data_IF_907219692849
#
_entry.id   IF_907219692849
#
_cell.length_a   1.000
_cell.length_b   1.000
_cell.length_c   1.000
_cell.angle_alpha   90.00
_cell.angle_beta   90.00
_cell.angle_gamma   90.00
#
_symmetry.space_group_name_H-M   'P 1'
#
loop_
_entity.id
_entity.type
_entity.pdbx_description
1 polymer ?
#
# COMPACT_ATOMS: atom_id res chain seq x y z
N UNK A 1 -11.18 3.71 44.53
CA UNK A 1 -11.27 2.45 43.42
C UNK A 1 -13.02 2.78 42.66
N UNK A 2 -13.01 2.20 41.48
CA UNK A 2 -13.82 3.10 40.51
C UNK A 2 -15.01 0.94 40.72
N UNK A 3 -16.02 1.60 41.51
CA UNK A 3 -17.15 0.69 41.52
C UNK A 3 -17.70 -0.01 39.78
N UNK A 4 -17.68 -0.91 39.79
CA UNK A 4 -17.90 -2.08 38.81
C UNK A 4 -19.43 -1.67 38.26
N UNK A 5 -20.05 -1.66 37.22
CA UNK A 5 -20.95 -1.06 36.28
C UNK A 5 -22.02 -2.29 36.82
N UNK A 6 -22.02 -3.34 37.35
CA UNK A 6 -22.97 -4.16 37.53
C UNK A 6 -23.37 -3.71 38.70
N UNK A 7 -22.93 -3.18 39.81
CA UNK A 7 -23.42 -2.57 41.55
C UNK A 7 -24.24 -1.23 40.55
N UNK A 8 -23.87 -0.35 39.69
CA UNK A 8 -24.88 0.52 39.22
C UNK A 8 -25.74 -0.16 38.25
N UNK A 9 -26.10 -0.96 37.41
CA UNK A 9 -27.06 -1.42 36.72
C UNK A 9 -27.96 -2.18 37.85
N UNK A 10 -27.74 -2.65 39.07
CA UNK A 10 -28.63 -3.15 39.93
C UNK A 10 -29.29 -2.28 40.55
N UNK A 11 -28.56 -1.11 41.27
CA UNK A 11 -29.04 0.42 41.87
C UNK A 11 -30.35 0.67 40.80
N UNK A 12 -30.20 0.65 39.38
CA UNK A 12 -30.85 1.17 38.25
C UNK A 12 -32.59 0.23 38.46
N UNK A 13 -32.06 -1.01 38.16
CA UNK A 13 -33.05 -1.96 38.47
C UNK A 13 -34.17 -2.19 39.33
N UNK A 14 -33.02 -1.88 40.42
CA UNK A 14 -33.86 -1.66 41.42
C UNK A 14 -34.94 -0.27 41.86
N UNK A 15 -34.22 0.96 41.60
CA UNK A 15 -35.08 2.15 41.45
C UNK A 15 -35.97 2.06 39.93
N UNK A 16 -35.83 1.68 38.94
CA UNK A 16 -36.99 1.50 38.37
C UNK A 16 -38.06 0.63 38.62
N UNK A 17 -38.16 -0.84 39.17
CA UNK A 17 -39.33 -1.26 40.50
C UNK A 17 -39.56 -0.32 41.45
N UNK A 18 -39.56 0.70 41.53
CA UNK A 18 -40.19 1.61 41.95
C UNK A 18 -39.43 1.82 43.98
N UNK A 19 -38.47 1.10 43.68
CA UNK A 19 -37.90 1.00 45.51
C UNK A 19 -36.95 2.29 45.73
N UNK A 20 -37.21 2.62 46.81
CA UNK A 20 -36.59 4.32 47.29
C UNK A 20 -35.13 3.97 47.59
N UNK A 21 -33.85 4.50 47.18
CA UNK A 21 -32.88 4.81 47.51
C UNK A 21 -32.21 4.25 48.51
N UNK A 22 -32.63 4.50 50.03
CA UNK A 22 -32.55 4.01 51.60
C UNK A 22 -32.98 2.54 51.43
N UNK A 23 -34.01 1.52 50.71
CA UNK A 23 -33.65 -0.06 51.04
C UNK A 23 -33.29 -0.03 49.62
N UNK A 24 -32.55 0.48 48.32
CA UNK A 24 -31.42 0.00 47.80
C UNK A 24 -30.14 -0.14 48.49
N UNK A 25 -29.71 0.79 48.94
CA UNK A 25 -28.69 0.99 50.35
C UNK A 25 -28.63 0.06 50.88
N UNK A 26 -29.83 -0.75 52.20
CA UNK A 26 -29.85 -2.02 52.71
C UNK A 26 -29.78 -2.88 51.93
N UNK A 27 -30.48 -3.21 50.66
CA UNK A 27 -30.12 -4.25 49.90
C UNK A 27 -28.36 -4.13 49.37
N UNK A 28 -28.01 -3.16 49.14
CA UNK A 28 -26.55 -3.40 49.07
C UNK A 28 -25.52 -3.18 50.25
N UNK A 29 -25.91 -3.33 51.25
CA UNK A 29 -25.18 -3.55 52.33
C UNK A 29 -23.28 -3.73 52.07
N UNK A 30 -22.50 -3.14 52.26
CA UNK A 30 -21.17 -3.43 51.84
C UNK A 30 -20.55 -3.33 50.66
N UNK A 31 -21.50 -2.91 50.08
CA UNK A 31 -21.26 -2.78 48.35
C UNK A 31 -21.27 -1.24 48.09
N UNK A 32 -22.05 -0.69 48.40
CA UNK A 32 -22.06 0.73 47.88
C UNK A 32 -22.97 1.93 49.59
N UNK A 33 -21.83 3.04 49.56
CA UNK A 33 -23.04 4.01 50.58
C UNK A 33 -24.03 4.25 50.58
N UNK A 34 -25.03 4.93 50.43
CA UNK A 34 -26.50 5.30 50.55
C UNK A 34 -25.67 6.58 49.90
N UNK A 35 -24.85 7.41 50.02
CA UNK A 35 -25.13 8.82 49.42
C UNK A 35 -24.25 8.49 47.71
N UNK A 36 -24.04 7.41 47.50
CA UNK A 36 -23.40 6.98 46.22
C UNK A 36 -24.73 6.29 45.60
N UNK A 37 -25.18 5.84 46.42
CA UNK A 37 -26.97 5.05 45.48
C UNK A 37 -27.60 6.78 45.70
N UNK A 38 -27.91 7.40 46.42
CA UNK A 38 -28.51 8.38 45.36
C UNK A 38 -27.93 9.74 44.89
N UNK A 39 -26.07 9.52 44.78
CA UNK A 39 -25.56 10.18 43.43
C UNK A 39 -26.05 9.37 42.25
N UNK A 40 -26.03 8.59 42.51
CA UNK A 40 -26.50 7.66 40.60
C UNK A 40 -27.70 7.66 40.56
N UNK A 41 -28.73 7.71 41.41
CA UNK A 41 -30.02 7.76 40.90
C UNK A 41 -30.48 9.24 40.29
N UNK A 42 -29.72 10.24 41.28
CA UNK A 42 -29.77 11.52 40.38
C UNK A 42 -29.26 11.66 38.96
N UNK A 43 -28.10 11.08 39.01
CA UNK A 43 -27.38 11.20 37.99
C UNK A 43 -28.69 10.52 36.60
N UNK A 44 -29.03 9.54 37.04
CA UNK A 44 -29.95 8.73 36.52
C UNK A 44 -31.52 9.40 35.77
N UNK A 45 -31.93 10.04 37.05
CA UNK A 45 -33.13 11.25 36.59
C UNK A 45 -32.82 12.54 35.97
N UNK A 46 -31.56 12.88 35.72
CA UNK A 46 -30.90 13.88 34.97
C UNK A 46 -30.63 13.56 33.72
N UNK A 47 -29.77 11.98 33.61
CA UNK A 47 -29.18 11.89 32.01
C UNK A 47 -29.50 10.49 31.50
N UNK A 48 -30.34 10.02 31.54
CA UNK A 48 -30.71 8.01 31.50
C UNK A 48 -29.17 7.71 31.15
N UNK A 49 -28.23 8.25 32.28
CA UNK A 49 -27.15 7.07 31.97
C UNK A 49 -26.38 7.02 33.47
N UNK A 50 -26.02 5.81 34.15
CA UNK A 50 -25.01 6.04 34.89
C UNK A 50 -23.64 5.45 34.52
N UNK A 51 -23.16 5.57 33.32
CA UNK A 51 -21.73 5.24 32.79
C UNK A 51 -21.06 6.01 33.36
N UNK A 52 -19.51 5.95 33.70
CA UNK A 52 -18.72 6.71 33.95
C UNK A 52 -18.24 7.74 32.95
N UNK A 53 -18.81 8.96 33.14
CA UNK A 53 -18.03 10.13 32.13
C UNK A 53 -16.81 10.22 32.19
N UNK A 54 -16.30 9.78 30.70
CA UNK A 54 -14.89 10.15 30.79
C UNK A 54 -14.50 11.07 31.24
N UNK A 55 -13.73 11.47 32.17
CA UNK A 55 -12.63 12.61 32.99
C UNK A 55 -12.12 13.58 31.77
N UNK A 56 -12.47 14.80 31.34
CA UNK A 56 -12.12 15.88 30.92
C UNK A 56 -10.67 15.73 31.42
N UNK A 57 -9.62 15.11 30.93
CA UNK A 57 -8.37 14.80 30.93
C UNK A 57 -7.90 16.26 31.00
N UNK A 58 -6.13 16.43 31.44
CA UNK A 58 -5.59 17.35 31.40
C UNK A 58 -6.15 18.44 30.14
N UNK A 59 -6.46 19.91 30.03
CA UNK A 59 -6.42 20.92 28.77
C UNK A 59 -5.29 20.50 28.14
N UNK A 60 -5.46 20.10 26.83
CA UNK A 60 -4.55 20.43 25.86
C UNK A 60 -3.41 21.86 25.63
N UNK A 61 -2.57 22.49 26.13
CA UNK A 61 -2.20 23.33 25.93
C UNK A 61 -1.30 23.90 24.61
N UNK A 62 -0.23 23.07 24.40
CA UNK A 62 0.31 22.52 23.02
C UNK A 62 -0.07 22.22 22.03
N UNK A 63 -1.22 22.26 22.15
CA UNK A 63 -1.83 21.85 20.67
C UNK A 63 -3.33 22.66 20.24
N UNK A 64 -2.88 23.80 19.88
CA UNK A 64 -3.72 24.93 19.57
C UNK A 64 -4.79 24.71 18.77
N UNK A 65 -6.31 25.23 18.23
CA UNK A 65 -7.02 25.17 17.35
C UNK A 65 -6.31 26.42 16.13
N UNK A 66 -5.32 27.02 16.80
CA UNK A 66 -4.60 27.86 15.56
C UNK A 66 -3.24 26.94 15.21
N UNK A 67 -3.30 25.94 15.97
CA UNK A 67 -1.91 25.51 15.76
C UNK A 67 -2.18 24.23 14.28
N UNK A 68 -3.48 23.83 14.85
CA UNK A 68 -3.67 22.70 13.58
C UNK A 68 -4.10 23.31 12.07
N UNK A 69 -4.86 24.54 12.27
CA UNK A 69 -4.86 25.58 11.38
C UNK A 69 -3.55 26.17 10.14
N UNK A 70 -2.68 26.30 11.32
CA UNK A 70 -1.33 26.59 10.73
C UNK A 70 -0.41 25.59 10.03
N UNK A 71 -0.96 24.35 10.71
CA UNK A 71 -0.22 22.83 10.12
C UNK A 71 -1.09 22.91 8.70
N UNK A 72 -2.21 22.56 9.02
CA UNK A 72 -3.25 22.44 8.24
C UNK A 72 -3.11 23.15 6.65
N UNK A 73 -2.79 24.51 6.97
CA UNK A 73 -2.96 25.66 5.65
C UNK A 73 -1.37 25.24 5.57
N UNK A 74 -0.27 24.72 6.04
CA UNK A 74 1.41 24.45 5.73
C UNK A 74 1.25 23.76 4.76
N UNK A 75 0.44 22.15 4.78
CA UNK A 75 0.36 21.06 4.00
C UNK A 75 -0.41 21.55 3.36
N UNK A 76 -1.27 22.36 2.89
CA UNK A 76 -1.98 22.44 1.21
C UNK A 76 -1.38 23.71 0.47
N UNK A 77 -0.38 24.32 0.62
CA UNK A 77 0.11 25.41 0.60
C UNK A 77 1.49 24.59 -0.58
N UNK A 78 1.03 25.46 -1.79
CA UNK A 78 2.19 25.33 -3.30
C UNK A 78 3.61 25.07 -2.65
N UNK A 79 3.95 25.43 -1.42
CA UNK A 79 5.35 25.23 -0.96
C UNK A 79 6.32 24.47 -0.82
N UNK A 80 7.49 24.24 -1.20
CA UNK A 80 8.27 22.91 -0.82
C UNK A 80 7.84 22.55 0.80
N UNK A 81 7.97 21.04 0.70
CA UNK A 81 7.33 20.13 1.75
C UNK A 81 8.77 20.46 2.73
N UNK A 82 8.45 21.00 3.99
CA UNK A 82 9.57 21.27 5.01
C UNK A 82 9.32 19.78 5.94
N UNK A 83 10.50 19.57 6.25
CA UNK A 83 10.84 18.32 7.35
C UNK A 83 9.91 18.88 8.59
N UNK A 84 9.61 17.55 9.43
CA UNK A 84 8.42 18.20 10.69
C UNK A 84 9.58 18.67 11.67
N UNK A 85 11.01 18.55 11.81
CA UNK A 85 11.71 19.21 12.46
C UNK A 85 11.68 21.00 12.50
N UNK A 86 11.79 21.26 11.09
CA UNK A 86 11.82 22.75 10.46
C UNK A 86 10.32 23.18 10.68
N UNK A 87 9.44 22.59 10.31
CA UNK A 87 8.30 23.03 10.66
C UNK A 87 7.78 23.47 12.35
N UNK A 88 8.05 22.50 12.89
CA UNK A 88 8.42 22.64 14.52
C UNK A 88 9.03 23.91 14.94
N UNK A 89 9.97 24.49 14.29
CA UNK A 89 10.86 25.53 14.32
C UNK A 89 9.73 26.75 13.86
N UNK A 90 9.33 26.56 12.92
CA UNK A 90 8.38 27.93 12.18
C UNK A 90 7.31 28.09 13.05
N UNK A 91 6.83 27.11 13.80
CA UNK A 91 5.56 27.27 14.58
C UNK A 91 6.17 27.93 16.19
N UNK A 92 7.38 27.54 16.85
CA UNK A 92 7.99 27.68 17.33
C UNK A 92 7.65 26.43 18.31
N UNK A 93 7.10 25.45 18.17
CA UNK A 93 7.35 24.18 18.96
C UNK A 93 7.83 23.03 19.15
N UNK A 94 6.95 21.73 19.42
CA UNK A 94 8.11 20.62 19.59
C UNK A 94 7.40 19.87 18.41
N UNK A 95 8.23 18.63 17.84
CA UNK A 95 8.40 17.85 16.65
C UNK A 95 7.23 17.19 17.23
N UNK A 96 7.22 16.31 18.36
CA UNK A 96 5.86 16.06 18.78
C UNK A 96 4.79 16.43 18.95
N UNK A 97 4.89 17.55 19.06
CA UNK A 97 3.23 18.63 18.84
C UNK A 97 3.04 18.41 17.76
N UNK A 98 3.74 18.74 16.96
CA UNK A 98 3.84 18.65 14.88
C UNK A 98 3.21 17.14 14.86
N UNK A 99 3.63 16.12 15.31
CA UNK A 99 3.49 15.10 14.55
C UNK A 99 2.30 14.53 15.60
N UNK A 100 1.54 14.99 16.57
CA UNK A 100 0.59 14.73 16.84
C UNK A 100 -0.63 15.19 16.39
N UNK A 101 -0.54 16.68 16.20
CA UNK A 101 -1.77 17.06 15.31
C UNK A 101 -1.61 16.37 13.71
N UNK A 102 -0.78 16.06 13.21
CA UNK A 102 -0.51 15.35 12.11
C UNK A 102 -1.60 13.91 12.02
N UNK A 103 -1.54 13.25 13.03
CA UNK A 103 -1.88 12.12 13.25
C UNK A 103 -3.32 12.05 14.06
N UNK A 104 -3.26 12.63 15.22
CA UNK A 104 -4.16 12.38 16.20
C UNK A 104 -5.24 13.62 15.76
N UNK A 105 -5.15 14.82 14.98
CA UNK A 105 -6.03 16.23 14.77
C UNK A 105 -6.31 16.33 13.47
N UNK A 106 -5.39 15.71 12.81
CA UNK A 106 -5.38 15.98 11.13
C UNK A 106 -5.48 14.41 10.18
N UNK A 107 -5.83 13.32 11.33
CA UNK A 107 -5.36 12.05 10.80
C UNK A 107 -4.80 11.79 9.53
N UNK A 108 -3.27 12.52 9.15
CA UNK A 108 -2.86 12.46 7.94
C UNK A 108 -1.51 11.37 8.31
N UNK A 109 -1.17 10.24 7.43
CA UNK A 109 -0.39 9.58 6.77
C UNK A 109 0.92 10.29 6.36
N UNK A 110 1.70 9.35 6.37
CA UNK A 110 3.20 9.40 5.91
C UNK A 110 2.92 8.67 4.79
N UNK A 111 3.25 9.35 3.75
CA UNK A 111 3.48 8.32 2.32
C UNK A 111 5.06 9.07 1.93
N UNK A 112 5.97 8.19 1.41
CA UNK A 112 7.10 8.65 0.94
C UNK A 112 6.47 9.04 -0.60
N UNK A 113 7.36 9.52 -1.27
CA UNK A 113 7.37 9.45 -2.60
C UNK A 113 7.86 8.64 -3.24
N UNK A 114 7.25 7.78 -4.51
CA UNK A 114 7.37 6.54 -5.07
C UNK A 114 8.45 7.22 -6.28
N UNK A 115 9.55 7.24 -6.42
CA UNK A 115 9.69 7.33 -8.03
C UNK A 115 9.46 7.01 -8.87
N UNK A 116 8.35 7.36 -10.06
CA UNK A 116 7.98 7.44 -10.93
C UNK A 116 8.52 7.63 -12.33
N UNK A 117 8.56 7.50 -13.35
CA UNK A 117 8.87 7.68 -15.24
C UNK A 117 8.13 8.96 -15.30
N UNK A 118 8.25 10.71 -15.34
CA UNK A 118 7.82 11.24 -15.67
C UNK A 118 7.45 11.14 -17.58
N UNK A 119 6.15 11.38 -17.18
CA UNK A 119 5.51 11.54 -18.63
C UNK A 119 5.10 12.26 -18.81
N UNK A 120 5.01 13.01 -20.41
CA UNK A 120 4.71 13.72 -21.43
C UNK A 120 3.25 13.80 -21.70
N UNK A 121 2.65 14.75 -22.36
CA UNK A 121 1.28 14.71 -22.08
C UNK A 121 1.20 13.90 -23.09
N UNK A 122 1.81 13.66 -24.34
CA UNK A 122 1.13 12.41 -25.36
C UNK A 122 1.41 11.08 -25.01
N UNK A 123 2.85 10.83 -24.08
CA UNK A 123 2.36 9.73 -23.60
C UNK A 123 1.17 9.49 -22.42
N UNK A 124 1.03 10.29 -21.96
CA UNK A 124 -0.42 10.16 -21.05
C UNK A 124 -1.93 9.49 -22.05
N UNK A 125 -1.86 10.83 -22.78
CA UNK A 125 -3.22 10.44 -24.01
C UNK A 125 -2.78 9.04 -24.54
N UNK A 126 -1.80 8.80 -24.37
CA UNK A 126 -1.96 7.79 -25.42
C UNK A 126 -2.04 6.10 -24.54
N UNK A 127 -2.02 6.58 -23.34
CA UNK A 127 -1.94 5.40 -22.22
C UNK A 127 -3.41 5.55 -21.83
N UNK A 128 -4.43 6.79 -21.74
CA UNK A 128 -5.37 6.80 -21.98
C UNK A 128 -6.58 6.36 -22.83
N UNK A 129 -6.12 6.31 -24.21
CA UNK A 129 -6.56 5.80 -25.03
C UNK A 129 -6.83 4.73 -25.07
N UNK A 130 -5.15 4.11 -24.79
CA UNK A 130 -5.43 2.40 -24.71
C UNK A 130 -6.28 1.82 -23.43
N UNK A 131 -5.99 2.68 -22.19
CA UNK A 131 -7.08 2.19 -21.18
C UNK A 131 -8.61 1.90 -21.91
N UNK A 132 -8.99 3.17 -22.30
CA UNK A 132 -10.53 3.27 -22.78
C UNK A 132 -10.50 2.57 -24.23
N UNK A 133 -9.92 2.03 -24.93
CA UNK A 133 -9.82 0.72 -25.58
C UNK A 133 -10.19 -0.31 -24.96
N UNK A 134 -9.01 -0.84 -24.00
CA UNK A 134 -8.78 -1.87 -23.85
C UNK A 134 -10.42 -2.01 -22.88
N UNK A 135 -11.26 -1.37 -22.09
CA UNK A 135 -12.20 -1.31 -21.35
C UNK A 135 -13.52 -1.60 -22.32
N UNK A 136 -13.61 -1.05 -23.44
CA UNK A 136 -14.38 -1.33 -24.25
C UNK A 136 -14.48 -2.47 -25.41
N UNK A 137 -13.31 -3.12 -25.45
CA UNK A 137 -13.37 -4.13 -26.51
C UNK A 137 -12.87 -5.41 -25.59
N UNK A 138 -12.43 -5.39 -24.76
CA UNK A 138 -11.79 -6.57 -23.48
C UNK A 138 -13.03 -7.16 -22.57
N UNK A 139 -13.69 -7.80 -22.43
CA UNK A 139 -14.82 -8.23 -21.40
C UNK A 139 -13.70 -9.32 -20.60
N UNK A 140 -14.29 -9.87 -19.59
CA UNK A 140 -13.77 -10.62 -18.49
C UNK A 140 -13.22 -11.70 -19.52
N UNK A 141 -13.95 -12.37 -20.23
CA UNK A 141 -13.28 -13.90 -21.18
C UNK A 141 -12.49 -13.48 -21.80
N UNK A 142 -12.24 -12.30 -22.29
CA UNK A 142 -11.38 -12.09 -23.48
C UNK A 142 -10.15 -11.90 -22.68
N UNK A 143 -10.15 -11.21 -21.07
CA UNK A 143 -8.87 -10.60 -20.66
C UNK A 143 -8.58 -12.68 -20.09
N UNK A 144 -9.11 -13.22 -19.72
CA UNK A 144 -8.91 -14.62 -19.34
C UNK A 144 -7.67 -15.56 -20.60
N UNK A 145 -8.10 -15.09 -21.97
CA UNK A 145 -7.60 -15.82 -23.00
C UNK A 145 -6.21 -15.01 -23.14
N UNK A 146 -5.44 -14.34 -22.47
CA UNK A 146 -3.88 -13.38 -22.32
C UNK A 146 -2.98 -14.05 -21.73
N UNK A 147 -1.87 -14.25 -22.87
CA UNK A 147 -0.91 -14.50 -22.25
C UNK A 147 0.16 -13.45 -22.00
N UNK A 148 0.64 -12.91 -21.14
CA UNK A 148 1.54 -11.42 -20.72
C UNK A 148 2.40 -11.90 -20.44
N UNK A 149 4.04 -11.62 -21.03
CA UNK A 149 5.07 -11.88 -21.25
C UNK A 149 6.15 -11.26 -20.54
N UNK A 150 6.98 -11.28 -19.67
CA UNK A 150 7.89 -10.01 -19.63
C UNK A 150 9.63 -11.19 -19.25
N UNK A 151 10.73 -10.27 -19.78
CA UNK A 151 11.95 -10.92 -19.41
C UNK A 151 12.67 -9.88 -18.29
N UNK A 152 13.44 -10.92 -17.81
CA UNK A 152 13.97 -10.75 -16.46
C UNK A 152 15.14 -10.88 -16.21
N UNK A 153 16.04 -9.95 -16.32
CA UNK A 153 17.79 -10.31 -15.64
C UNK A 153 17.74 -10.75 -13.93
N UNK A 154 18.31 -11.93 -13.69
CA UNK A 154 18.70 -12.26 -12.95
C UNK A 154 20.15 -12.26 -12.49
N UNK A 155 20.56 -11.25 -11.24
CA UNK A 155 21.94 -10.97 -11.26
C UNK A 155 22.28 -12.00 -9.68
N UNK A 156 23.81 -12.41 -10.07
CA UNK A 156 24.07 -13.61 -8.86
C UNK A 156 24.51 -12.51 -7.59
N UNK A 157 24.60 -11.06 -7.61
CA UNK A 157 24.53 -10.32 -6.41
C UNK A 157 22.84 -9.91 -5.58
N UNK A 158 22.18 -10.56 -6.21
CA UNK A 158 20.62 -10.82 -5.69
C UNK A 158 19.95 -8.97 -5.84
N UNK A 159 18.90 -9.00 -4.82
CA UNK A 159 18.87 -6.97 -4.88
C UNK A 159 19.06 -6.55 -3.22
N UNK A 160 20.02 -6.03 -3.43
CA UNK A 160 20.31 -4.95 -2.23
C UNK A 160 19.33 -4.38 -1.90
N UNK A 161 18.75 -4.38 -0.78
CA UNK A 161 17.95 -3.11 -0.18
C UNK A 161 18.03 -2.52 0.98
N UNK A 162 18.66 -0.83 0.60
CA UNK A 162 19.46 -0.49 1.81
C UNK A 162 18.26 -0.30 3.18
N UNK A 163 17.30 -0.45 3.08
CA UNK A 163 16.58 -0.03 4.24
C UNK A 163 16.22 -1.35 4.87
N UNK A 164 16.50 -2.28 4.43
CA UNK A 164 16.51 -3.48 5.64
C UNK A 164 17.87 -4.12 5.89
N UNK A 165 19.12 -3.40 4.96
CA UNK A 165 20.47 -4.28 5.12
C UNK A 165 21.06 -2.80 5.90
N UNK A 166 20.04 -2.62 7.06
CA UNK A 166 21.03 -1.42 8.11
C UNK A 166 21.49 -1.79 9.00
N UNK A 167 22.72 -1.18 9.52
CA UNK A 167 24.09 -1.76 10.76
C UNK A 167 23.79 -0.59 11.78
N UNK A 168 23.67 -0.73 13.16
CA UNK A 168 23.89 -0.04 13.74
C UNK A 168 24.94 -0.12 14.64
N UNK A 169 25.81 1.68 14.59
CA UNK A 169 27.34 1.72 14.88
C UNK A 169 26.96 2.75 15.56
N UNK A 170 27.91 3.40 16.18
CA UNK A 170 27.73 4.38 17.03
C UNK A 170 28.77 5.76 16.08
N UNK A 171 29.60 5.41 15.12
CA UNK A 171 30.28 6.10 14.19
C UNK A 171 30.00 5.38 12.62
N UNK A 172 31.03 6.14 11.64
CA UNK A 172 31.00 5.24 10.60
C UNK A 172 31.61 4.62 10.54
N UNK A 173 32.98 4.37 11.25
CA UNK A 173 33.90 3.43 11.11
C UNK A 173 33.46 2.13 11.48
N UNK A 174 32.98 1.78 13.07
CA UNK A 174 32.60 1.10 13.37
C UNK A 174 31.69 0.51 12.59
N UNK A 175 30.53 1.45 11.96
CA UNK A 175 29.48 0.75 10.65
C UNK A 175 30.15 0.13 9.66
N UNK A 176 30.96 0.33 9.13
CA UNK A 176 32.21 -0.25 7.79
C UNK A 176 32.50 -1.77 8.55
N UNK A 177 32.99 -1.89 9.47
CA UNK A 177 33.75 -3.13 10.40
C UNK A 177 32.38 -3.90 10.88
N UNK A 178 31.48 -3.37 10.52
CA UNK A 178 30.31 -4.43 11.01
C UNK A 178 29.56 -4.76 10.00
N UNK A 179 30.37 -4.55 8.58
CA UNK A 179 29.37 -4.87 6.72
C UNK A 179 28.57 -3.85 6.56
N UNK A 180 28.62 -2.20 7.14
CA UNK A 180 27.61 -1.25 6.62
C UNK A 180 28.17 -0.74 5.56
N UNK A 181 29.05 -1.60 4.63
CA UNK A 181 29.54 -1.57 3.23
C UNK A 181 28.94 -2.32 2.51
N UNK A 182 28.60 -2.31 1.69
CA UNK A 182 27.89 -3.42 0.49
C UNK A 182 28.55 -3.09 -0.72
N UNK A 183 29.66 -3.82 -0.93
CA UNK A 183 30.44 -4.09 -2.15
C UNK A 183 29.61 -4.40 -3.26
N UNK A 184 29.66 -4.03 -4.53
CA UNK A 184 28.59 -4.50 -5.65
C UNK A 184 30.01 -4.59 -6.47
N UNK A 185 29.83 -5.89 -7.60
CA UNK A 185 30.29 -5.95 -8.84
C UNK A 185 29.74 -4.81 -10.02
N UNK A 186 30.64 -4.23 -10.76
CA UNK A 186 30.21 -3.56 -11.85
C UNK A 186 29.38 -4.33 -13.12
N UNK A 187 29.88 -5.64 -13.27
CA UNK A 187 29.02 -6.39 -14.29
C UNK A 187 29.06 -7.54 -13.82
N UNK A 188 28.17 -7.70 -12.92
CA UNK A 188 27.72 -9.05 -12.37
C UNK A 188 27.15 -10.29 -13.34
N UNK A 189 28.02 -11.78 -13.16
CA UNK A 189 27.34 -12.71 -13.75
C UNK A 189 25.72 -13.24 -13.98
N UNK A 190 25.19 -12.59 -14.89
CA UNK A 190 23.25 -12.66 -14.75
C UNK A 190 23.24 -13.11 -16.29
N UNK A 191 21.96 -14.08 -15.91
CA UNK A 191 20.70 -15.00 -16.12
C UNK A 191 19.43 -14.21 -16.88
N UNK A 192 19.27 -14.09 -17.81
CA UNK A 192 17.95 -13.48 -18.65
C UNK A 192 16.99 -14.56 -18.39
N UNK A 193 15.80 -14.37 -18.17
CA UNK A 193 14.76 -15.91 -17.76
C UNK A 193 13.45 -14.68 -18.75
N UNK A 194 12.71 -15.58 -19.60
CA UNK A 194 11.56 -15.54 -19.91
C UNK A 194 10.12 -15.84 -19.35
N UNK A 195 9.24 -15.12 -18.91
CA UNK A 195 7.82 -16.09 -18.39
C UNK A 195 6.89 -15.73 -19.18
N UNK A 196 6.02 -16.49 -19.59
CA UNK A 196 4.49 -16.02 -19.98
C UNK A 196 3.38 -16.34 -18.56
N UNK A 197 2.66 -15.91 -18.27
CA UNK A 197 1.66 -15.54 -17.15
C UNK A 197 0.49 -15.94 -18.01
N UNK A 198 -0.28 -16.74 -17.77
CA UNK A 198 -2.13 -16.55 -18.21
C UNK A 198 -2.95 -16.38 -16.77
N UNK A 199 -4.26 -16.69 -17.32
CA UNK A 199 -5.34 -16.28 -16.05
C UNK A 199 -5.06 -18.06 -15.32
N UNK A 200 -4.87 -18.53 -16.59
CA UNK A 200 -4.79 -20.50 -15.79
C UNK A 200 -3.61 -21.01 -14.99
N UNK A 201 -2.30 -20.90 -15.81
CA UNK A 201 -1.24 -20.95 -15.57
C UNK A 201 0.27 -19.88 -15.90
N UNK A 202 0.68 -20.58 -15.15
CA UNK A 202 2.23 -20.22 -15.97
C UNK A 202 3.26 -20.92 -17.03
N UNK A 203 3.73 -20.08 -17.90
CA UNK A 203 5.05 -21.42 -18.67
C UNK A 203 5.81 -21.39 -17.73
N UNK A 204 6.60 -22.77 -17.98
CA UNK A 204 7.93 -23.05 -18.07
C UNK A 204 8.84 -21.49 -18.63
N UNK A 205 9.97 -21.52 -17.58
CA UNK A 205 10.93 -20.66 -17.43
C UNK A 205 11.77 -20.65 -18.67
N UNK A 206 11.50 -19.68 -19.54
CA UNK A 206 13.19 -20.20 -20.80
C UNK A 206 14.22 -19.16 -20.33
N UNK A 207 15.19 -20.03 -19.97
CA UNK A 207 16.39 -19.52 -19.59
C UNK A 207 17.36 -19.04 -21.31
N UNK A 208 17.70 -18.20 -20.92
CA UNK A 208 18.83 -17.85 -22.54
C UNK A 208 20.35 -18.30 -21.81
N UNK A 209 21.24 -18.18 -22.89
CA UNK A 209 22.44 -18.38 -22.95
C UNK A 209 23.31 -17.28 -21.93
N UNK A 210 24.26 -17.70 -20.92
CA UNK A 210 24.88 -16.75 -20.02
C UNK A 210 25.72 -15.68 -21.17
N UNK A 211 25.05 -14.97 -20.53
CA UNK A 211 25.55 -13.27 -21.33
C UNK A 211 25.21 -12.85 -22.52
N UNK A 212 24.13 -13.49 -23.06
CA UNK A 212 23.37 -13.10 -24.85
C UNK A 212 22.80 -12.03 -24.22
N UNK A 213 22.23 -11.18 -24.61
CA UNK A 213 21.40 -9.89 -24.72
C UNK A 213 20.05 -10.26 -25.67
N UNK A 214 19.36 -10.16 -25.12
CA UNK A 214 18.10 -10.53 -26.25
C UNK A 214 18.40 -9.65 -26.98
N UNK A 215 18.04 -10.32 -28.36
CA UNK A 215 18.25 -9.79 -29.60
C UNK A 215 17.33 -10.12 -30.17
N UNK A 216 16.52 -9.08 -31.70
CA UNK A 216 15.58 -9.63 -32.73
C UNK A 216 15.44 -10.70 -33.40
N UNK A 217 16.65 -11.10 -33.04
CA UNK A 217 17.05 -12.66 -34.11
C UNK A 217 16.27 -13.44 -33.18
N UNK A 218 17.12 -13.56 -31.88
CA UNK A 218 16.95 -14.73 -30.79
C UNK A 218 15.42 -14.53 -30.27
N UNK A 219 14.77 -13.42 -30.02
CA UNK A 219 13.37 -13.25 -29.81
C UNK A 219 12.36 -13.75 -31.12
N UNK A 220 12.77 -13.70 -31.85
CA UNK A 220 12.31 -13.96 -33.30
C UNK A 220 12.35 -15.83 -33.48
N UNK A 221 13.26 -16.17 -33.55
CA UNK A 221 13.78 -17.78 -33.99
C UNK A 221 13.37 -18.50 -32.85
N UNK A 222 14.00 -18.06 -31.52
CA UNK A 222 13.37 -19.10 -30.01
C UNK A 222 12.27 -18.25 -29.08
N UNK A 223 12.65 -17.23 -28.69
CA UNK A 223 11.46 -17.17 -27.50
C UNK A 223 10.05 -17.08 -28.17
N UNK A 224 9.63 -16.57 -29.36
CA UNK A 224 8.35 -16.13 -30.10
C UNK A 224 7.89 -17.92 -30.33
N UNK A 225 8.62 -18.85 -30.98
CA UNK A 225 7.81 -20.24 -31.11
C UNK A 225 7.66 -20.97 -30.01
N UNK A 226 8.56 -20.57 -28.66
CA UNK A 226 8.65 -21.37 -27.54
C UNK A 226 7.36 -20.85 -27.14
N UNK A 227 6.52 -19.39 -26.76
CA UNK A 227 5.61 -19.08 -26.37
C UNK A 227 4.28 -19.44 -27.03
N UNK A 228 4.37 -19.30 -28.58
CA UNK A 228 3.34 -20.20 -29.01
C UNK A 228 3.17 -21.45 -28.69
N UNK A 229 4.26 -22.22 -28.55
CA UNK A 229 4.05 -23.71 -27.94
C UNK A 229 3.26 -23.81 -26.66
N UNK A 230 3.79 -22.92 -26.00
CA UNK A 230 2.97 -22.64 -24.71
C UNK A 230 2.02 -22.29 -24.68
N UNK A 231 1.35 -21.35 -25.14
CA UNK A 231 -0.14 -20.62 -25.18
C UNK A 231 -0.52 -21.81 -25.69
N UNK A 232 -0.33 -22.46 -26.77
CA UNK A 232 -1.33 -23.16 -27.59
C UNK A 232 -1.60 -24.37 -26.50
N UNK A 233 -0.41 -25.12 -25.36
CA UNK A 233 -0.48 -25.90 -24.77
C UNK A 233 -2.05 -25.24 -23.44
N UNK A 234 -1.59 -24.11 -23.04
CA UNK A 234 -2.09 -23.57 -21.96
C UNK A 234 -3.46 -22.95 -21.98
N UNK A 235 -3.70 -22.99 -23.33
CA UNK A 235 -5.20 -22.30 -23.66
C UNK A 235 -5.99 -23.74 -24.41
N UNK A 236 -5.32 -25.15 -24.19
CA UNK A 236 -6.20 -26.16 -24.70
C UNK A 236 -6.35 -25.77 -26.15
N UNK A 237 -5.34 -25.10 -27.52
CA UNK A 237 -5.30 -25.02 -28.47
C UNK A 237 -6.49 -23.92 -29.50
N UNK A 238 -6.93 -23.28 -28.45
CA UNK A 238 -8.45 -22.35 -28.25
C UNK A 238 -7.64 -21.15 -28.70
N UNK A 239 -8.36 -20.65 -29.39
CA UNK A 239 -7.80 -18.70 -30.03
C UNK A 239 -7.64 -18.04 -29.01
N UNK A 240 -6.04 -17.37 -28.09
CA UNK A 240 -5.71 -16.27 -27.34
C UNK A 240 -4.95 -15.69 -27.95
N UNK A 241 -4.92 -14.27 -26.91
CA UNK A 241 -4.44 -13.12 -27.25
C UNK A 241 -2.71 -12.92 -26.79
N UNK A 242 -1.94 -12.18 -27.34
CA UNK A 242 -0.12 -12.24 -26.73
C UNK A 242 -0.31 -10.91 -26.12
N UNK A 243 0.16 -10.59 -25.44
CA UNK A 243 0.68 -9.09 -24.38
C UNK A 243 2.72 -9.03 -24.84
N UNK A 244 3.31 -8.68 -25.12
CA UNK A 244 4.20 -8.28 -25.58
C UNK A 244 4.76 -6.64 -24.85
N UNK A 245 5.83 -5.96 -24.53
CA UNK A 245 6.35 -4.92 -23.99
C UNK A 245 6.88 -4.16 -25.15
N UNK A 246 6.76 -2.52 -25.24
CA UNK A 246 7.43 -2.09 -26.14
C UNK A 246 9.28 -2.04 -26.71
N UNK A 247 9.97 -3.25 -26.19
CA UNK A 247 11.37 -2.90 -26.46
C UNK A 247 11.49 -3.23 -27.74
N UNK A 248 12.98 -2.83 -28.04
CA UNK A 248 13.33 -2.71 -29.31
C UNK A 248 12.96 -3.58 -30.25
N UNK A 249 13.70 -4.52 -30.24
CA UNK A 249 13.00 -6.31 -30.28
C UNK A 249 11.99 -6.42 -30.66
N UNK A 250 11.38 -6.33 -29.91
CA UNK A 250 9.37 -6.13 -29.88
C UNK A 250 8.61 -5.65 -30.63
N UNK A 251 9.38 -4.38 -31.40
CA UNK A 251 8.94 -3.10 -32.31
C UNK A 251 8.96 -3.95 -33.91
N UNK A 252 10.18 -4.51 -33.89
CA UNK A 252 10.91 -4.94 -35.00
C UNK A 252 9.56 -5.79 -36.40
N UNK A 253 9.53 -5.22 -37.30
CA UNK A 253 8.37 -5.37 -38.62
C UNK A 253 8.35 -6.98 -38.54
N UNK A 254 9.16 -7.71 -38.48
CA UNK A 254 9.51 -9.29 -38.80
C UNK A 254 8.80 -10.16 -37.63
N UNK A 255 8.64 -9.43 -36.40
CA UNK A 255 8.39 -9.77 -34.86
C UNK A 255 7.08 -9.49 -35.01
N UNK A 256 6.55 -8.34 -35.33
CA UNK A 256 5.23 -8.19 -35.49
C UNK A 256 4.32 -8.43 -37.09
N UNK A 257 5.09 -8.65 -38.03
CA UNK A 257 4.30 -9.95 -38.39
C UNK A 257 3.96 -11.20 -38.62
N UNK A 258 5.04 -11.93 -37.25
CA UNK A 258 5.35 -12.91 -36.48
C UNK A 258 3.84 -12.89 -35.67
N UNK A 259 3.85 -11.98 -35.03
CA UNK A 259 3.13 -11.85 -33.18
C UNK A 259 1.33 -12.14 -34.04
N UNK A 260 1.25 -11.41 -35.28
CA UNK A 260 -0.07 -11.27 -36.02
C UNK A 260 -0.46 -12.84 -36.41
N UNK A 261 0.39 -13.26 -36.96
CA UNK A 261 -0.03 -14.81 -37.53
C UNK A 261 -0.43 -16.19 -36.23
N UNK A 262 0.04 -15.55 -34.56
CA UNK A 262 0.29 -16.64 -33.75
C UNK A 262 -0.88 -16.23 -33.32
N UNK A 263 -1.46 -14.62 -32.94
CA UNK A 263 -2.48 -14.50 -31.79
C UNK A 263 -3.80 -14.17 -32.25
N UNK A 264 -4.66 -14.38 -31.98
CA UNK A 264 -6.26 -13.43 -32.42
C UNK A 264 -6.07 -12.51 -31.98
N UNK A 265 -5.41 -11.84 -30.75
CA UNK A 265 -5.02 -9.88 -31.02
C UNK A 265 -3.56 -9.85 -30.29
N UNK A 266 -3.04 -8.73 -30.81
CA UNK A 266 -1.96 -8.14 -30.08
C UNK A 266 -1.71 -7.12 -29.41
N UNK A 267 -1.53 -7.38 -28.16
CA UNK A 267 -1.78 -5.90 -27.51
C UNK A 267 -0.51 -5.46 -26.54
N UNK A 268 -0.23 -4.93 -27.12
CA UNK A 268 1.09 -3.69 -27.03
C UNK A 268 1.22 -2.72 -26.09
N UNK A 269 2.21 -2.72 -25.23
CA UNK A 269 2.68 -1.83 -24.09
C UNK A 269 3.15 -0.49 -24.57
N UNK A 270 2.83 0.05 -26.08
CA UNK A 270 3.41 0.94 -26.73
C UNK A 270 2.42 2.16 -25.75
N UNK A 271 3.12 2.92 -24.47
CA UNK A 271 2.39 3.32 -23.84
C UNK A 271 1.13 2.93 -23.17
N UNK A 272 0.91 1.81 -22.51
CA UNK A 272 0.02 1.58 -21.92
C UNK A 272 0.04 1.97 -20.33
N UNK A 273 -0.50 1.55 -19.93
CA UNK A 273 -0.45 1.65 -17.66
C UNK A 273 0.26 0.93 -17.65
N UNK A 274 1.35 0.57 -16.60
CA UNK A 274 1.63 -0.27 -15.47
C UNK A 274 0.78 -1.12 -15.39
N UNK A 275 0.14 -2.38 -16.19
CA UNK A 275 -0.53 -3.43 -16.29
C UNK A 275 0.23 -4.43 -15.82
N UNK A 276 0.63 -5.11 -14.52
CA UNK A 276 0.84 -5.97 -14.02
C UNK A 276 -0.30 -6.75 -13.71
N UNK A 277 -0.62 -8.17 -14.04
CA UNK A 277 -1.39 -8.86 -13.14
C UNK A 277 -1.41 -8.94 -11.54
N UNK A 278 -2.11 -8.60 -10.82
CA UNK A 278 -2.60 -8.68 -9.62
C UNK A 278 -2.57 -10.25 -8.97
#
# INVERSE_FOLDING_TARGET
MVKGNDVRDLVISHFESGKKAPEIAKMLVGKVHRSTVDRWIQRYKQSGSIGVQNKSGRPRTACTKRLINLVNKRLNSKIPRKSLRTMAKDFNTSLWTVRRVLNEDLHKKCYRKIKVKKLNEDQKSKRKRCCQWIRKNMGCDKTKKIMFTDEKIFTRNGYFNPKNDEVWANNRNDANEYGGIHEREKYPVSIMVALGATWNDITVPFFFQRSERLNGKTYLDELLPFYKMEGDRLFGHQNWGFQQDGANCHTDKSVQKWCKKISSFLFRKASGPQIRPS
#
